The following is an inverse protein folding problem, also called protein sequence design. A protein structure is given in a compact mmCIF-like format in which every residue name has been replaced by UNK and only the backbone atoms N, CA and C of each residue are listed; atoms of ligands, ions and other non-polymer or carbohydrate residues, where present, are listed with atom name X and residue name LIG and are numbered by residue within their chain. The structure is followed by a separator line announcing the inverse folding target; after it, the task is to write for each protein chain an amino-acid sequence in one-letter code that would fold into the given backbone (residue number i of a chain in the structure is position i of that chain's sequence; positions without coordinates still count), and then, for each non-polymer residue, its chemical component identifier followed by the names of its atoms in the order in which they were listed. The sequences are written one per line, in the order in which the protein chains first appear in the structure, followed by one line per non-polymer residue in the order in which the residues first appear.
data_IF_198970109454
#
_entry.id   IF_198970109454
#
_cell.length_a   1.000
_cell.length_b   1.000
_cell.length_c   1.000
_cell.angle_alpha   90.00
_cell.angle_beta   90.00
_cell.angle_gamma   90.00
#
_symmetry.space_group_name_H-M   'P 1'
#
loop_
_entity.id
_entity.type
_entity.pdbx_description
1 polymer ?
#
# COMPACT_ATOMS: atom_id res chain seq x y z
N UNK A 1 11.11 -27.14 9.54
CA UNK A 1 12.26 -27.39 8.69
C UNK A 1 13.20 -26.19 9.54
N UNK A 2 14.10 -27.00 9.02
CA UNK A 2 15.38 -26.78 10.27
C UNK A 2 16.05 -25.62 9.69
N UNK A 3 16.58 -24.64 10.16
CA UNK A 3 17.52 -23.51 10.13
C UNK A 3 18.42 -23.06 9.00
N UNK A 4 18.80 -24.72 8.67
CA UNK A 4 19.92 -25.02 7.97
C UNK A 4 19.92 -24.40 6.47
N UNK A 5 18.64 -24.05 6.09
CA UNK A 5 18.37 -23.64 4.77
C UNK A 5 18.80 -22.17 4.43
N UNK A 6 18.27 -21.50 5.70
CA UNK A 6 18.01 -20.29 5.53
C UNK A 6 19.76 -19.41 5.39
N UNK A 7 20.35 -20.70 6.02
CA UNK A 7 21.76 -19.95 6.44
C UNK A 7 22.66 -20.27 5.10
N UNK A 8 22.36 -20.72 4.38
CA UNK A 8 23.11 -20.79 2.90
C UNK A 8 22.46 -19.66 1.78
N UNK A 9 20.78 -19.98 2.05
CA UNK A 9 20.35 -18.31 1.71
C UNK A 9 21.00 -16.78 1.61
N UNK A 10 21.18 -16.86 3.14
CA UNK A 10 21.74 -15.52 3.35
C UNK A 10 22.88 -15.19 3.25
N UNK A 11 24.36 -16.02 2.99
CA UNK A 11 25.61 -16.03 2.39
C UNK A 11 25.58 -15.82 0.77
N UNK A 12 24.51 -16.62 -0.19
CA UNK A 12 24.55 -16.32 -1.13
C UNK A 12 23.96 -15.46 -2.30
N UNK A 13 23.13 -14.87 -1.19
CA UNK A 13 22.53 -13.62 -1.89
C UNK A 13 22.90 -12.01 -1.53
N UNK A 14 24.60 -12.04 -1.21
CA UNK A 14 25.26 -11.01 -0.56
C UNK A 14 26.49 -10.63 -1.70
N UNK A 15 26.22 -10.28 -3.12
CA UNK A 15 27.51 -9.90 -3.61
C UNK A 15 28.50 -9.40 -3.38
N UNK A 16 28.49 -8.64 -2.19
CA UNK A 16 29.98 -8.10 -1.65
C UNK A 16 30.40 -7.51 -0.13
N UNK A 17 29.98 -8.94 0.42
CA UNK A 17 30.02 -8.43 1.54
C UNK A 17 31.56 -8.22 2.44
N UNK A 18 32.60 -8.56 1.69
CA UNK A 18 34.10 -8.35 2.23
C UNK A 18 34.48 -6.78 2.90
N UNK A 19 33.15 -6.11 2.97
CA UNK A 19 33.67 -4.68 3.31
C UNK A 19 32.64 -3.96 4.47
N UNK A 20 31.51 -5.20 4.96
CA UNK A 20 30.54 -4.72 5.81
C UNK A 20 31.32 -5.12 7.51
N UNK A 21 31.42 -3.48 8.29
CA UNK A 21 31.84 -4.01 9.66
C UNK A 21 31.02 -4.95 10.41
N UNK A 22 30.43 -5.50 10.29
CA UNK A 22 28.97 -6.08 11.13
C UNK A 22 29.23 -7.45 11.40
N UNK A 23 28.78 -7.29 12.76
CA UNK A 23 29.26 -8.52 13.51
C UNK A 23 28.01 -10.02 12.98
N UNK A 24 28.09 -11.03 13.21
CA UNK A 24 27.35 -12.17 13.03
C UNK A 24 26.18 -11.87 13.91
N UNK A 25 26.10 -11.37 15.07
CA UNK A 25 25.37 -11.21 16.05
C UNK A 25 24.43 -9.54 15.60
N UNK A 26 24.78 -9.14 14.57
CA UNK A 26 23.82 -7.82 13.70
C UNK A 26 22.83 -8.49 12.79
N UNK A 27 22.75 -9.69 12.90
CA UNK A 27 21.88 -10.27 11.68
C UNK A 27 20.57 -10.96 12.77
N UNK A 28 19.34 -10.73 11.68
CA UNK A 28 18.49 -11.93 12.31
C UNK A 28 17.47 -12.26 11.12
N UNK A 29 17.25 -13.24 11.42
CA UNK A 29 16.20 -14.26 10.35
C UNK A 29 14.81 -13.77 11.24
N UNK A 30 13.96 -13.04 10.19
CA UNK A 30 12.63 -12.39 10.67
C UNK A 30 11.74 -14.00 10.44
N UNK A 31 10.90 -14.74 11.55
CA UNK A 31 10.47 -15.36 11.49
C UNK A 31 8.30 -14.98 11.48
N UNK A 32 7.90 -14.53 10.64
CA UNK A 32 6.08 -14.07 10.36
C UNK A 32 5.86 -15.25 11.77
N UNK A 33 5.81 -15.97 12.26
CA UNK A 33 5.09 -16.90 12.99
C UNK A 33 5.19 -16.72 14.88
N UNK A 34 6.36 -16.01 14.65
CA UNK A 34 6.75 -15.24 15.97
C UNK A 34 5.74 -14.04 16.49
N UNK A 35 4.95 -14.10 16.94
CA UNK A 35 3.47 -13.35 17.65
C UNK A 35 4.52 -12.26 18.55
N UNK A 36 6.22 -12.59 18.93
CA UNK A 36 6.64 -11.57 19.86
C UNK A 36 7.53 -10.79 18.82
N UNK A 37 7.59 -10.89 17.12
CA UNK A 37 8.63 -10.45 16.67
C UNK A 37 7.49 -9.25 16.16
N UNK A 38 8.05 -7.93 16.93
CA UNK A 38 7.24 -6.42 16.52
C UNK A 38 7.33 -6.52 15.15
N UNK A 39 6.81 -4.95 14.26
CA UNK A 39 6.62 -4.67 12.92
C UNK A 39 8.04 -4.35 13.02
N UNK A 40 9.16 -4.90 11.45
CA UNK A 40 10.11 -4.39 11.43
C UNK A 40 10.38 -2.91 10.69
N UNK A 41 11.22 -1.78 10.77
CA UNK A 41 10.97 -0.76 9.80
C UNK A 41 12.38 -0.52 10.16
N UNK A 42 12.37 -0.29 8.75
CA UNK A 42 13.73 -0.51 7.79
C UNK A 42 14.16 0.21 6.39
N UNK A 43 15.33 0.45 5.67
CA UNK A 43 15.86 0.14 4.88
C UNK A 43 15.97 -0.81 4.45
N UNK A 44 15.61 -1.21 2.72
CA UNK A 44 15.38 -2.30 1.95
C UNK A 44 17.12 -2.10 1.66
N UNK A 45 17.76 -3.04 1.13
CA UNK A 45 19.08 -3.16 1.12
C UNK A 45 19.46 -4.11 0.33
N UNK A 46 18.44 -5.51 -0.56
CA UNK A 46 18.57 -6.08 -1.11
C UNK A 46 17.26 -7.37 -1.13
N UNK A 47 17.09 -7.72 -2.50
CA UNK A 47 16.11 -8.68 -2.57
C UNK A 47 16.09 -9.35 -3.63
N UNK A 48 15.58 -10.62 -3.28
CA UNK A 48 16.10 -11.62 -4.52
C UNK A 48 15.10 -12.89 -4.08
N UNK A 49 15.48 -14.04 -5.64
CA UNK A 49 14.56 -15.13 -4.87
C UNK A 49 14.83 -16.25 -4.10
N UNK A 50 14.41 -16.80 -2.96
CA UNK A 50 14.82 -17.52 -2.04
C UNK A 50 14.61 -19.04 -2.32
N UNK A 51 13.86 -19.11 -3.34
CA UNK A 51 13.61 -20.87 -3.76
C UNK A 51 13.03 -20.71 -5.22
N UNK A 52 13.61 -21.12 -6.09
CA UNK A 52 12.73 -21.20 -7.57
C UNK A 52 11.90 -22.14 -7.96
N UNK A 53 12.01 -23.04 -6.86
CA UNK A 53 10.72 -24.13 -7.35
C UNK A 53 9.41 -23.50 -6.50
N UNK A 54 9.01 -23.30 -5.31
CA UNK A 54 8.27 -22.83 -4.19
C UNK A 54 7.85 -20.86 -5.31
N UNK A 55 8.58 -20.38 -5.85
CA UNK A 55 8.45 -19.35 -6.37
C UNK A 55 8.62 -18.09 -5.29
N UNK A 56 9.56 -18.98 -4.15
CA UNK A 56 9.31 -17.76 -2.62
C UNK A 56 10.94 -16.57 -3.11
N UNK A 57 10.15 -15.30 -2.65
CA UNK A 57 11.00 -14.26 -2.62
C UNK A 57 11.58 -13.59 -1.18
N UNK A 58 12.71 -12.92 -1.05
CA UNK A 58 13.47 -12.54 0.26
C UNK A 58 13.43 -10.89 0.38
N UNK A 59 13.56 -10.51 1.16
CA UNK A 59 13.84 -9.47 1.53
C UNK A 59 15.16 -8.91 2.74
N UNK A 60 16.13 -7.84 2.65
CA UNK A 60 16.99 -7.97 3.23
C UNK A 60 16.71 -6.17 3.95
N UNK A 61 16.52 -6.24 4.70
CA UNK A 61 16.06 -4.88 5.60
C UNK A 61 17.35 -4.53 6.57
N UNK A 62 17.62 -3.35 6.76
CA UNK A 62 18.45 -2.84 7.41
C UNK A 62 17.85 -1.82 8.32
N UNK A 63 17.45 -2.27 9.28
CA UNK A 63 16.28 -1.75 10.30
C UNK A 63 16.77 -0.78 11.35
N UNK A 64 15.73 -0.12 12.04
CA UNK A 64 15.89 0.65 13.47
C UNK A 64 16.04 0.11 14.58
N UNK A 65 16.28 -1.31 14.41
CA UNK A 65 16.45 -2.13 15.96
C UNK A 65 18.06 -1.72 15.72
N UNK A 66 18.67 -2.00 14.97
CA UNK A 66 20.26 -1.79 14.32
C UNK A 66 20.76 -3.31 13.58
N UNK A 67 19.41 -3.88 13.71
CA UNK A 67 19.80 -5.79 12.89
C UNK A 67 19.79 -5.45 11.52
N UNK A 68 20.05 -6.28 10.68
CA UNK A 68 20.20 -6.93 9.16
C UNK A 68 19.20 -7.54 9.21
N UNK A 69 17.82 -7.63 8.68
CA UNK A 69 16.40 -8.67 8.88
C UNK A 69 16.90 -9.78 7.41
N UNK A 70 17.18 -10.86 7.28
CA UNK A 70 15.88 -11.52 6.51
C UNK A 70 15.06 -11.71 6.43
N UNK A 71 14.28 -11.62 5.59
CA UNK A 71 12.50 -11.49 5.56
C UNK A 71 12.32 -12.32 4.64
N UNK A 72 11.77 -13.68 4.78
CA UNK A 72 11.17 -14.27 3.57
C UNK A 72 9.83 -13.70 2.85
N UNK A 73 9.04 -12.94 1.97
CA UNK A 73 8.44 -12.77 1.82
C UNK A 73 7.53 -13.71 0.96
N UNK A 74 7.71 -14.38 0.49
CA UNK A 74 7.07 -15.59 -0.26
C UNK A 74 6.64 -14.81 -1.86
N UNK A 75 5.63 -15.01 -2.04
CA UNK A 75 5.41 -14.99 -3.79
C UNK A 75 4.96 -13.48 -3.98
N UNK A 76 5.41 -12.45 -3.30
CA UNK A 76 5.28 -10.61 -3.25
C UNK A 76 6.22 -10.45 -4.55
N UNK A 77 6.06 -9.86 -5.03
CA UNK A 77 6.59 -8.97 -6.16
C UNK A 77 5.96 -7.64 -6.67
N UNK A 78 7.23 -7.51 -7.43
CA UNK A 78 6.71 -6.07 -8.41
C UNK A 78 6.41 -5.16 -7.41
N UNK A 79 5.72 -4.25 -7.64
CA UNK A 79 4.89 -3.13 -6.92
C UNK A 79 4.02 -3.23 -5.74
N UNK A 80 4.68 -4.79 -4.92
CA UNK A 80 4.40 -5.12 -3.65
C UNK A 80 5.66 -5.41 -2.75
N UNK A 81 6.44 -5.29 -3.30
CA UNK A 81 7.98 -5.13 -3.13
C UNK A 81 8.65 -3.42 -2.67
N UNK A 82 8.63 -3.24 -1.79
CA UNK A 82 9.61 -1.91 -1.64
C UNK A 82 10.78 -2.06 -2.40
N UNK A 83 11.12 -0.85 -3.22
CA UNK A 83 12.67 -0.80 -4.30
C UNK A 83 13.85 -0.54 -2.72
N UNK A 84 14.95 -0.80 -3.63
CA UNK A 84 16.27 -0.94 -2.57
C UNK A 84 16.58 0.69 -2.52
N UNK A 85 17.10 1.03 -1.52
CA UNK A 85 17.08 2.41 -0.56
C UNK A 85 15.42 3.01 -0.30
N UNK A 86 14.44 2.20 -0.32
CA UNK A 86 13.34 2.56 0.15
C UNK A 86 13.33 2.20 1.49
N UNK A 87 11.71 2.63 2.25
CA UNK A 87 11.61 2.58 3.51
C UNK A 87 11.05 1.16 3.67
N UNK A 88 10.64 0.43 4.66
CA UNK A 88 9.22 -0.60 4.32
C UNK A 88 9.27 -0.31 6.08
N UNK A 89 8.01 -0.55 5.96
CA UNK A 89 7.28 -1.34 7.33
C UNK A 89 6.92 -2.35 7.10
N UNK A 90 7.43 -3.97 7.68
CA UNK A 90 7.11 -5.47 7.52
C UNK A 90 6.56 -5.74 8.62
N UNK A 91 5.54 -6.73 8.66
CA UNK A 91 4.34 -7.29 9.89
C UNK A 91 4.08 -8.10 9.43
N UNK A 92 4.21 -9.34 10.25
CA UNK A 92 3.60 -10.56 10.13
C UNK A 92 1.73 -10.35 9.31
N UNK A 93 1.55 -11.66 8.75
CA UNK A 93 0.50 -11.44 8.18
C UNK A 93 -0.65 -12.21 9.49
N UNK A 94 -1.66 -11.73 9.56
CA UNK A 94 -2.52 -12.23 10.65
C UNK A 94 -3.43 -13.24 10.15
N UNK A 95 -3.40 -14.07 10.85
CA UNK A 95 -4.87 -15.38 10.22
C UNK A 95 -6.05 -14.62 11.21
N UNK A 96 -6.70 -14.10 10.73
CA UNK A 96 -7.94 -13.75 11.40
C UNK A 96 -8.84 -13.50 10.30
N UNK A 97 -9.91 -13.81 11.36
CA UNK A 97 -11.87 -13.70 10.51
C UNK A 97 -11.60 -12.31 10.36
N UNK A 98 -11.46 -11.57 9.03
CA UNK A 98 -11.92 -9.92 9.23
C UNK A 98 -13.25 -9.82 9.14
N UNK A 99 -13.47 -8.42 9.68
CA UNK A 99 -14.94 -7.83 10.13
C UNK A 99 -15.76 -7.74 8.66
N UNK A 100 -15.25 -7.67 7.54
CA UNK A 100 -16.11 -8.00 6.50
C UNK A 100 -16.93 -9.41 6.17
N UNK A 101 -15.82 -10.72 6.95
CA UNK A 101 -16.40 -12.32 6.93
C UNK A 101 -17.57 -12.11 7.93
N UNK A 102 -17.45 -11.20 9.33
CA UNK A 102 -18.54 -11.29 9.37
C UNK A 102 -19.67 -10.47 9.09
N UNK A 103 -19.28 -9.45 9.18
CA UNK A 103 -20.39 -8.72 7.99
C UNK A 103 -21.35 -9.44 6.94
N UNK A 104 -20.45 -10.00 6.38
CA UNK A 104 -20.90 -11.02 5.04
C UNK A 104 -21.96 -12.19 5.64
N UNK A 105 -21.72 -12.71 6.78
CA UNK A 105 -22.15 -14.06 7.37
C UNK A 105 -23.30 -13.34 7.76
N UNK A 106 -23.55 -12.38 8.82
CA UNK A 106 -24.69 -11.52 9.32
C UNK A 106 -25.57 -11.18 8.84
N UNK A 107 -25.82 -10.41 7.50
CA UNK A 107 -26.07 -9.94 6.15
C UNK A 107 -26.57 -11.42 5.70
N UNK A 108 -25.74 -12.31 5.32
CA UNK A 108 -26.69 -13.61 4.18
C UNK A 108 -27.89 -14.60 5.54
N UNK A 109 -27.62 -14.64 6.57
CA UNK A 109 -28.40 -15.50 7.88
C UNK A 109 -29.62 -14.27 7.70
N UNK A 110 -29.90 -13.22 7.73
CA UNK A 110 -30.79 -12.32 7.28
C UNK A 110 -31.90 -12.13 5.90
N UNK A 111 -31.04 -12.93 5.21
CA UNK A 111 -31.49 -12.67 3.34
C UNK A 111 -31.16 -14.11 3.22
N UNK A 112 -31.49 -15.18 3.87
CA UNK A 112 -32.01 -16.69 3.37
C UNK A 112 -30.55 -17.62 2.51
N UNK A 113 -29.58 -16.73 3.30
CA UNK A 113 -27.72 -17.35 3.04
C UNK A 113 -27.55 -16.66 1.29
N UNK A 114 -28.22 -15.38 1.66
CA UNK A 114 -27.51 -14.74 -0.10
C UNK A 114 -27.24 -13.55 0.46
N UNK A 115 -25.80 -12.92 -0.20
CA UNK A 115 -25.44 -11.27 0.17
C UNK A 115 -25.63 -11.04 -1.04
N UNK A 116 -26.15 -9.51 -1.34
CA UNK A 116 -26.13 -8.77 -2.15
C UNK A 116 -25.88 -7.12 -1.52
N UNK A 117 -25.34 -6.31 -2.68
CA UNK A 117 -25.30 -4.96 -2.26
C UNK A 117 -27.01 -4.80 -1.62
N UNK A 118 -27.63 -4.49 -2.16
CA UNK A 118 -29.53 -4.28 -1.32
C UNK A 118 -29.32 -4.91 -0.31
N UNK A 119 -29.09 -6.33 0.08
CA UNK A 119 -29.69 -7.02 1.30
C UNK A 119 -28.35 -6.65 2.10
N UNK A 120 -27.12 -5.63 2.08
CA UNK A 120 -26.04 -5.23 2.71
C UNK A 120 -27.01 -3.59 3.24
N UNK A 121 -27.27 -3.02 2.41
CA UNK A 121 -27.77 -1.55 2.51
C UNK A 121 -29.28 -1.58 3.33
N UNK A 122 -30.26 -2.43 3.56
CA UNK A 122 -31.22 -2.95 4.10
C UNK A 122 -30.43 -3.79 5.85
N UNK A 123 -29.69 -4.15 5.57
CA UNK A 123 -28.79 -4.64 7.21
C UNK A 123 -28.40 -3.54 8.03
N UNK A 124 -27.43 -2.71 7.03
CA UNK A 124 -27.21 -1.57 7.58
C UNK A 124 -27.58 0.05 6.14
N UNK A 125 -28.35 0.26 7.23
CA UNK A 125 -29.01 1.29 6.62
C UNK A 125 -27.63 2.66 6.20
N UNK A 126 -27.10 2.84 7.00
CA UNK A 126 -25.48 3.63 7.32
C UNK A 126 -25.05 3.58 6.30
N UNK A 127 -24.69 2.16 5.63
CA UNK A 127 -23.71 2.17 5.60
C UNK A 127 -23.92 2.34 3.71
N UNK A 128 -22.70 3.01 3.09
CA UNK A 128 -22.73 3.68 1.76
C UNK A 128 -22.46 2.18 0.64
N UNK A 129 -23.05 2.46 -0.42
CA UNK A 129 -23.00 1.44 -1.56
C UNK A 129 -21.59 0.74 -1.84
N UNK A 130 -20.65 1.98 -1.96
CA UNK A 130 -19.14 1.90 -2.03
C UNK A 130 -18.67 0.96 -0.61
N UNK A 131 -19.16 1.12 -0.04
CA UNK A 131 -18.69 -0.03 1.30
C UNK A 131 -19.08 -0.93 1.07
N UNK A 132 -20.22 -1.39 0.93
CA UNK A 132 -20.95 -2.75 0.42
C UNK A 132 -20.12 -3.55 -0.75
N UNK A 133 -19.89 -3.12 -1.46
CA UNK A 133 -18.55 -3.32 -2.95
C UNK A 133 -17.84 -3.46 -2.59
N UNK A 134 -17.03 -3.41 -1.20
CA UNK A 134 -15.73 -3.78 -0.54
C UNK A 134 -15.83 -5.31 0.31
N UNK A 135 -16.62 -5.74 0.39
CA UNK A 135 -17.55 -6.83 0.71
C UNK A 135 -17.67 -7.98 -0.70
N UNK A 136 -18.37 -7.11 -1.79
CA UNK A 136 -18.11 -7.88 -2.90
C UNK A 136 -16.92 -8.59 -3.34
N UNK A 137 -16.25 -7.49 -3.41
CA UNK A 137 -14.59 -7.27 -3.82
C UNK A 137 -13.38 -8.80 -2.75
N UNK A 138 -14.11 -8.58 -2.00
CA UNK A 138 -13.82 -9.75 -0.86
C UNK A 138 -14.43 -11.08 -1.19
N UNK A 139 -15.40 -11.01 -1.39
CA UNK A 139 -16.21 -12.34 -2.18
C UNK A 139 -15.55 -12.85 -3.24
N UNK A 140 -15.30 -11.70 -4.46
CA UNK A 140 -14.86 -12.58 -5.67
C UNK A 140 -13.60 -12.53 -5.14
N UNK A 141 -12.29 -12.33 -4.26
CA UNK A 141 -11.19 -12.60 -3.88
C UNK A 141 -10.96 -14.20 -3.67
N UNK A 142 -12.08 -14.39 -3.00
CA UNK A 142 -12.28 -15.93 -1.96
C UNK A 142 -12.24 -16.66 -2.67
N UNK A 143 -13.89 -16.23 -3.55
CA UNK A 143 -13.99 -17.61 -4.89
C UNK A 143 -12.79 -17.71 -6.26
N UNK A 144 -11.90 -17.10 -6.43
CA UNK A 144 -10.82 -17.15 -7.04
C UNK A 144 -9.86 -17.73 -6.86
N UNK A 145 -9.69 -17.43 -5.65
CA UNK A 145 -8.54 -18.30 -4.90
C UNK A 145 -8.56 -19.29 -4.49
N UNK A 146 -9.62 -19.86 -3.76
CA UNK A 146 -10.23 -21.19 -3.28
C UNK A 146 -11.57 -21.76 -3.78
N UNK A 147 -12.43 -20.74 -4.56
CA UNK A 147 -13.49 -21.74 -4.86
C UNK A 147 -14.53 -21.36 -3.68
N UNK A 148 -14.14 -20.74 -2.48
CA UNK A 148 -15.18 -21.33 -1.53
C UNK A 148 -16.15 -20.45 -1.53
N UNK A 149 -16.94 -19.50 -2.28
CA UNK A 149 -18.11 -18.78 -2.22
C UNK A 149 -18.30 -19.10 -3.46
N UNK A 150 -19.90 -19.00 -4.10
CA UNK A 150 -20.47 -19.25 -5.41
C UNK A 150 -21.30 -17.95 -5.63
N UNK A 151 -20.97 -17.20 -6.78
CA UNK A 151 -21.51 -16.03 -7.23
C UNK A 151 -22.59 -16.96 -8.61
N UNK A 152 -23.96 -16.73 -8.11
CA UNK A 152 -24.98 -16.81 -9.39
C UNK A 152 -24.89 -15.96 -10.58
N UNK A 153 -25.82 -16.19 -11.49
CA UNK A 153 -25.71 -15.42 -12.58
C UNK A 153 -26.85 -13.78 -12.84
N UNK A 154 -27.44 -14.14 -11.46
CA UNK A 154 -28.18 -12.87 -11.09
C UNK A 154 -27.33 -11.59 -9.82
N UNK A 155 -25.90 -12.03 -10.06
CA UNK A 155 -25.32 -11.03 -9.11
C UNK A 155 -25.26 -11.43 -7.74
N UNK A 156 -25.96 -12.24 -7.05
CA UNK A 156 -26.07 -12.26 -5.99
C UNK A 156 -24.79 -13.96 -5.52
N UNK A 157 -24.27 -13.43 -4.38
CA UNK A 157 -23.51 -14.53 -3.81
C UNK A 157 -24.23 -15.47 -2.75
N UNK A 158 -24.14 -16.86 -2.70
CA UNK A 158 -24.31 -17.61 -2.16
C UNK A 158 -23.43 -17.83 -0.95
N UNK A 159 -23.88 -17.75 0.35
CA UNK A 159 -23.02 -17.64 1.58
C UNK A 159 -23.31 -19.15 2.79
N UNK A 160 -22.62 -20.26 2.56
CA UNK A 160 -22.42 -21.32 3.19
C UNK A 160 -22.83 -20.74 4.93
N UNK A 161 -23.32 -21.79 5.59
CA UNK A 161 -23.25 -21.41 6.90
C UNK A 161 -22.05 -21.75 7.96
N UNK A 162 -20.68 -22.09 6.90
CA UNK A 162 -19.44 -22.47 7.52
C UNK A 162 -18.18 -21.14 7.29
N UNK A 163 -19.14 -20.15 6.50
CA UNK A 163 -18.24 -19.03 5.44
C UNK A 163 -17.47 -18.25 6.28
N UNK A 164 -17.26 -19.01 7.78
CA UNK A 164 -16.62 -17.87 9.01
C UNK A 164 -15.26 -18.82 8.77
N UNK A 165 -15.35 -20.21 8.78
CA UNK A 165 -14.05 -20.95 8.66
C UNK A 165 -13.73 -21.44 7.65
N UNK A 166 -14.24 -21.20 6.55
CA UNK A 166 -13.78 -20.98 5.07
C UNK A 166 -13.34 -19.50 4.76
N UNK A 167 -13.23 -18.51 5.73
CA UNK A 167 -12.33 -17.07 5.56
C UNK A 167 -11.29 -17.07 6.26
N UNK A 168 -11.31 -17.79 7.26
CA UNK A 168 -9.99 -18.52 7.95
C UNK A 168 -9.04 -19.70 7.28
N UNK A 169 -9.86 -20.26 6.78
CA UNK A 169 -8.99 -21.02 5.95
C UNK A 169 -8.09 -20.37 4.48
N UNK A 170 -9.21 -19.61 3.99
CA UNK A 170 -8.32 -18.50 2.95
C UNK A 170 -7.64 -17.52 3.51
N UNK A 171 -7.59 -16.89 4.76
CA UNK A 171 -6.40 -15.99 5.06
C UNK A 171 -5.34 -17.02 5.83
N UNK A 172 -5.25 -18.10 5.98
CA UNK A 172 -4.31 -19.40 6.06
C UNK A 172 -3.09 -19.56 5.05
N UNK A 173 -3.99 -20.17 3.70
CA UNK A 173 -3.60 -20.17 2.59
C UNK A 173 -2.89 -18.67 2.24
N UNK A 174 -3.17 -17.49 2.50
CA UNK A 174 -3.17 -16.53 1.94
C UNK A 174 -1.62 -16.25 2.96
N UNK A 175 -1.75 -16.66 4.05
CA UNK A 175 -0.54 -16.41 4.66
C UNK A 175 0.48 -17.31 4.15
N UNK A 176 0.49 -18.57 4.32
CA UNK A 176 1.23 -19.45 3.52
C UNK A 176 2.24 -19.17 2.84
N UNK A 177 1.36 -18.20 1.18
CA UNK A 177 1.95 -18.01 0.09
C UNK A 177 2.99 -16.19 0.22
N UNK A 178 1.88 -15.59 1.04
CA UNK A 178 2.86 -14.25 1.69
C UNK A 178 2.38 -13.87 2.93
N UNK A 179 3.55 -14.45 3.90
CA UNK A 179 3.68 -14.58 4.59
C UNK A 179 3.79 -13.41 6.24
N UNK A 180 4.00 -12.17 4.53
CA UNK A 180 3.99 -10.45 5.64
C UNK A 180 3.19 -9.91 4.66
N UNK A 181 2.95 -8.82 5.30
CA UNK A 181 2.60 -7.38 4.53
C UNK A 181 3.69 -6.65 4.86
N UNK A 182 4.10 -5.68 3.64
CA UNK A 182 5.54 -5.21 3.14
C UNK A 182 4.01 -3.44 2.84
N UNK A 183 4.48 -2.34 3.57
CA UNK A 183 4.13 -1.31 3.96
C UNK A 183 5.31 -0.35 3.58
N UNK A 184 5.35 0.08 2.09
CA UNK A 184 6.12 0.92 1.68
C UNK A 184 5.91 2.61 2.34
N UNK A 185 6.85 2.70 3.02
CA UNK A 185 6.90 3.88 4.15
C UNK A 185 7.39 5.11 3.28
N UNK A 186 8.26 4.77 2.20
CA UNK A 186 9.10 5.93 1.39
C UNK A 186 9.88 5.02 0.27
N UNK A 187 9.66 5.43 -0.76
CA UNK A 187 10.45 4.97 -2.00
C UNK A 187 11.75 5.80 -2.30
N UNK A 188 11.94 6.95 -1.45
CA UNK A 188 13.08 7.55 -2.00
C UNK A 188 14.46 7.03 -0.58
N UNK A 189 15.71 7.13 -0.71
CA UNK A 189 16.36 6.82 0.32
C UNK A 189 16.14 7.96 1.74
N UNK A 190 16.66 7.66 2.74
CA UNK A 190 16.42 8.37 4.24
C UNK A 190 17.14 9.95 3.44
N UNK A 191 18.22 9.75 2.92
CA UNK A 191 18.61 11.50 3.08
C UNK A 191 18.23 12.36 2.33
N UNK A 192 17.39 11.80 1.40
CA UNK A 192 16.26 12.41 0.44
C UNK A 192 15.06 13.30 1.40
N UNK A 193 15.05 12.36 2.35
CA UNK A 193 13.57 12.72 2.70
C UNK A 193 13.74 14.21 3.11
N UNK A 194 14.77 14.21 4.46
CA UNK A 194 14.73 15.73 5.46
C UNK A 194 14.85 17.06 4.41
N UNK A 195 14.81 17.18 3.19
CA UNK A 195 15.17 18.58 2.53
C UNK A 195 13.89 18.65 1.65
N UNK A 196 13.14 17.37 1.88
CA UNK A 196 12.48 17.39 0.48
C UNK A 196 10.98 18.30 0.17
N UNK A 197 10.75 19.05 -0.44
CA UNK A 197 9.98 20.01 -0.55
C UNK A 197 8.03 19.32 -0.67
N UNK A 198 7.73 18.23 0.27
CA UNK A 198 6.21 17.22 -0.08
C UNK A 198 6.69 16.75 1.87
N UNK A 199 5.50 16.20 1.39
CA UNK A 199 5.32 14.90 2.74
C UNK A 199 5.92 14.10 2.23
N UNK A 200 6.98 13.79 3.79
CA UNK A 200 7.36 12.53 3.46
C UNK A 200 7.08 11.62 4.66
N UNK A 201 7.71 10.59 4.64
CA UNK A 201 7.46 9.53 6.25
C UNK A 201 7.79 10.22 7.35
N UNK A 202 9.11 10.98 7.33
CA UNK A 202 9.43 11.75 8.59
C UNK A 202 8.31 12.63 9.22
N UNK A 203 7.52 13.30 8.46
CA UNK A 203 6.72 14.16 8.75
C UNK A 203 5.68 13.59 9.59
N UNK A 204 5.11 12.06 9.28
CA UNK A 204 4.21 11.07 10.06
C UNK A 204 5.19 10.64 11.35
N UNK A 205 6.61 10.37 11.33
CA UNK A 205 6.73 9.82 12.28
C UNK A 205 6.75 10.64 13.21
N UNK A 206 7.36 12.54 13.47
CA UNK A 206 7.04 13.63 13.81
C UNK A 206 5.69 13.81 14.43
N UNK A 207 4.94 13.58 14.39
CA UNK A 207 3.09 13.50 14.62
C UNK A 207 2.98 12.45 15.00
N UNK A 208 3.49 11.24 15.02
CA UNK A 208 2.86 9.89 15.72
C UNK A 208 3.03 9.78 17.12
N UNK A 209 2.12 9.27 18.14
CA UNK A 209 1.61 9.25 19.12
C UNK A 209 2.30 7.49 19.28
N UNK A 210 2.71 6.62 18.40
CA UNK A 210 3.56 5.66 18.63
C UNK A 210 4.61 5.54 17.44
N UNK A 211 5.53 6.35 18.00
CA UNK A 211 6.78 6.76 17.10
C UNK A 211 7.55 5.64 16.75
N UNK A 212 8.19 5.03 15.69
CA UNK A 212 9.29 3.72 15.30
C UNK A 212 10.50 3.58 16.58
N UNK A 213 10.91 2.75 17.27
CA UNK A 213 11.62 2.70 18.39
C UNK A 213 12.77 3.00 16.84
N UNK A 214 14.00 3.83 17.56
CA UNK A 214 15.16 4.23 16.83
C UNK A 214 16.70 3.63 17.80
N UNK A 215 17.02 2.12 17.66
CA UNK A 215 18.28 2.14 18.46
C UNK A 215 19.42 2.30 17.83
N UNK A 216 19.45 1.24 17.49
CA UNK A 216 20.99 1.69 16.41
C UNK A 216 21.01 1.80 14.69
N UNK A 217 22.17 1.38 14.01
CA UNK A 217 22.38 1.07 12.95
C UNK A 217 21.92 2.32 12.15
N UNK A 218 20.36 2.29 11.07
CA UNK A 218 20.09 2.97 10.47
C UNK A 218 18.99 3.36 11.71
N UNK A 219 18.56 3.02 12.62
CA UNK A 219 17.79 4.03 13.54
C UNK A 219 18.33 5.21 14.02
N UNK A 220 19.60 5.21 13.90
CA UNK A 220 20.39 6.45 14.19
C UNK A 220 20.55 7.56 12.90
N UNK A 221 20.56 7.08 11.54
CA UNK A 221 20.56 7.53 10.52
C UNK A 221 18.89 8.34 10.35
N UNK A 222 18.12 7.69 10.84
CA UNK A 222 16.37 7.93 10.82
C UNK A 222 16.62 9.08 12.02
N UNK A 223 17.45 9.08 13.22
CA UNK A 223 17.14 10.31 14.40
C UNK A 223 17.60 11.16 13.70
N UNK A 224 18.96 10.78 13.01
CA UNK A 224 19.63 12.23 12.37
C UNK A 224 18.89 13.16 11.28
N UNK A 225 17.97 12.30 10.01
CA UNK A 225 16.89 12.53 9.68
C UNK A 225 15.43 13.54 9.99
N UNK A 226 15.27 13.18 11.34
CA UNK A 226 14.20 13.37 11.52
C UNK A 226 14.34 14.76 12.43
N UNK A 227 15.82 14.79 12.79
CA UNK A 227 16.50 16.28 13.44
C UNK A 227 16.49 17.42 12.45
N UNK A 228 17.02 16.89 11.40
CA UNK A 228 17.24 17.80 10.29
C UNK A 228 15.79 17.83 8.93
N UNK A 229 14.99 17.30 9.51
CA UNK A 229 13.42 17.22 8.92
C UNK A 229 12.62 18.49 9.61
N UNK A 230 12.70 18.32 11.07
CA UNK A 230 12.07 19.20 12.23
C UNK A 230 12.97 20.96 11.83
N UNK A 231 13.94 20.90 11.78
CA UNK A 231 14.88 22.13 11.07
C UNK A 231 14.11 22.62 10.08
N UNK A 232 14.07 22.27 9.22
CA UNK A 232 13.61 22.43 7.76
C UNK A 232 12.20 22.77 8.01
N UNK A 233 11.29 22.05 8.54
CA UNK A 233 10.39 22.23 8.85
C UNK A 233 9.99 23.68 9.61
N UNK A 234 10.78 23.74 10.53
CA UNK A 234 10.89 25.55 11.01
C UNK A 234 11.52 26.96 10.23
N UNK A 235 12.38 26.38 9.30
CA UNK A 235 12.49 27.44 8.39
C UNK A 235 11.28 27.53 7.19
N UNK A 236 10.89 26.41 7.02
CA UNK A 236 9.05 26.96 6.33
C UNK A 236 8.30 27.29 6.58
N UNK A 237 8.50 27.54 7.63
CA UNK A 237 7.58 28.11 9.13
C UNK A 237 5.63 27.44 8.96
N UNK A 238 6.44 25.97 8.92
CA UNK A 238 5.21 25.17 8.91
C UNK A 238 5.21 24.30 10.30
N UNK A 239 6.24 24.57 11.30
CA UNK A 239 6.64 24.05 12.38
C UNK A 239 6.92 25.47 14.04
N UNK A 240 6.10 25.34 14.73
CA UNK A 240 6.72 26.48 15.69
C UNK A 240 7.17 25.92 16.65
N UNK A 241 7.90 26.44 17.63
CA UNK A 241 8.50 26.20 18.66
C UNK A 241 8.13 27.14 19.57
N UNK A 242 7.17 26.58 21.06
CA UNK A 242 6.90 27.46 22.14
C UNK A 242 7.11 26.86 23.51
N UNK A 243 7.05 27.64 24.22
CA UNK A 243 7.39 27.20 25.61
C UNK A 243 7.28 26.37 26.48
N UNK A 244 6.01 25.15 25.66
CA UNK A 244 5.40 24.00 26.04
C UNK A 244 6.04 22.60 24.92
N UNK A 245 7.29 23.11 24.10
CA UNK A 245 7.65 22.38 23.36
C UNK A 245 7.56 22.44 21.39
N UNK A 246 7.63 21.52 20.46
CA UNK A 246 7.26 21.79 19.27
C UNK A 246 5.59 21.33 18.82
N UNK A 247 5.23 22.60 18.51
CA UNK A 247 3.94 22.52 17.98
C UNK A 247 3.96 22.74 16.70
N UNK A 248 3.22 21.62 15.52
CA UNK A 248 2.79 21.35 14.37
C UNK A 248 1.81 22.46 13.84
N UNK A 249 1.53 23.22 12.68
CA UNK A 249 0.51 24.15 12.32
C UNK A 249 -0.14 22.37 12.22
N UNK A 250 -1.91 23.09 11.58
CA UNK A 250 -2.76 22.33 11.90
C UNK A 250 -2.61 21.77 10.73
N UNK A 251 -2.53 21.85 9.46
CA UNK A 251 -2.95 22.23 7.88
C UNK A 251 -1.04 21.63 7.06
N UNK A 252 -0.08 20.97 7.61
CA UNK A 252 0.99 21.59 7.32
C UNK A 252 1.30 20.11 6.25
N UNK A 253 0.39 19.25 6.59
CA UNK A 253 0.35 17.99 5.55
C UNK A 253 -0.58 18.06 4.17
N UNK A 254 -1.07 18.97 4.71
CA UNK A 254 -1.98 19.12 3.15
C UNK A 254 -0.95 20.26 2.54
N UNK A 255 -0.52 21.18 2.91
CA UNK A 255 0.57 21.96 2.60
C UNK A 255 1.69 21.12 1.60
N UNK A 256 2.09 20.72 2.25
CA UNK A 256 3.36 19.85 1.56
C UNK A 256 2.79 18.85 0.84
N UNK A 257 1.54 18.09 1.16
CA UNK A 257 0.95 17.26 0.16
C UNK A 257 0.06 18.21 -0.92
N UNK A 258 0.33 19.29 -1.03
CA UNK A 258 -0.22 20.37 -2.08
C UNK A 258 0.87 20.78 -3.16
N UNK A 259 2.40 20.88 -2.27
CA UNK A 259 3.45 21.70 -2.90
C UNK A 259 4.48 20.48 -3.76
N UNK A 260 4.15 19.01 -3.37
CA UNK A 260 4.59 17.92 -4.30
C UNK A 260 3.32 17.98 -5.15
N UNK A 261 2.28 17.64 -4.88
CA UNK A 261 1.48 17.98 -5.97
C UNK A 261 1.65 18.96 -7.61
N UNK A 262 1.60 20.34 -7.23
CA UNK A 262 1.74 20.84 -7.57
C UNK A 262 3.45 21.10 -8.99
N UNK A 263 4.43 20.50 -7.86
CA UNK A 263 5.77 20.14 -8.37
C UNK A 263 5.49 19.03 -9.31
N UNK A 264 4.87 18.24 -9.35
CA UNK A 264 4.86 16.59 -10.19
C UNK A 264 3.98 17.42 -11.41
N UNK A 265 3.09 17.49 -10.57
CA UNK A 265 1.69 18.66 -12.22
C UNK A 265 2.60 19.83 -12.89
N UNK A 266 3.37 20.58 -12.75
CA UNK A 266 4.14 21.40 -13.21
C UNK A 266 5.51 20.27 -14.08
N UNK A 267 6.28 19.63 -13.50
CA UNK A 267 7.42 18.91 -14.41
C UNK A 267 6.39 18.22 -15.49
N UNK A 268 5.27 17.44 -15.15
CA UNK A 268 4.33 17.06 -15.96
C UNK A 268 3.89 17.55 -17.33
N UNK A 269 3.37 19.35 -16.82
CA UNK A 269 3.30 20.12 -17.61
C UNK A 269 4.32 20.19 -19.06
N UNK A 270 5.24 20.65 -18.66
CA UNK A 270 6.45 20.70 -19.26
C UNK A 270 7.26 19.90 -20.05
N UNK A 271 6.68 18.35 -19.40
CA UNK A 271 6.65 17.20 -20.62
C UNK A 271 6.23 16.78 -21.64
N UNK A 272 4.87 17.17 -21.16
CA UNK A 272 3.56 16.77 -22.09
C UNK A 272 3.14 17.90 -23.18
N UNK A 273 3.64 19.29 -22.55
CA UNK A 273 2.81 20.51 -23.29
C UNK A 273 1.60 20.66 -22.93
N UNK A 274 1.32 20.22 -22.21
CA UNK A 274 -0.41 20.36 -21.82
C UNK A 274 -0.37 20.55 -20.04
N UNK A 275 -1.17 21.78 -20.06
CA UNK A 275 -1.84 21.46 -18.95
C UNK A 275 -2.85 21.06 -17.63
N UNK A 276 -2.33 20.97 -16.55
CA UNK A 276 -2.59 19.93 -15.28
C UNK A 276 -4.13 20.42 -15.11
N UNK A 277 -5.59 19.94 -15.32
CA UNK A 277 -6.52 20.02 -14.73
C UNK A 277 -6.98 19.49 -13.20
N UNK A 278 -7.57 20.14 -12.71
CA UNK A 278 -7.67 19.72 -11.13
C UNK A 278 -9.47 18.86 -11.17
N UNK A 279 -9.67 17.60 -10.83
CA UNK A 279 -10.94 17.50 -10.69
C UNK A 279 -11.66 17.28 -8.95
N UNK A 280 -12.40 17.72 -9.22
CA UNK A 280 -13.55 18.00 -7.97
C UNK A 280 -14.15 16.53 -7.67
N UNK A 281 -14.98 16.62 -6.13
CA UNK A 281 -15.88 15.91 -5.79
C UNK A 281 -16.90 15.55 -6.91
N UNK A 282 -17.57 14.32 -7.23
CA UNK A 282 -18.76 14.70 -8.48
C UNK A 282 -18.55 14.77 -9.39
N UNK A 283 -17.17 15.32 -10.08
CA UNK A 283 -17.24 15.49 -11.32
C UNK A 283 -16.78 14.39 -11.82
N UNK A 284 -16.23 14.86 -13.30
CA UNK A 284 -16.63 13.48 -14.34
C UNK A 284 -15.08 13.27 -14.89
N UNK A 285 -14.55 11.97 -14.61
CA UNK A 285 -13.34 12.17 -15.22
C UNK A 285 -13.08 10.87 -16.37
N UNK A 286 -12.84 11.57 -17.78
CA UNK A 286 -12.67 10.72 -19.13
C UNK A 286 -11.03 11.40 -19.63
N UNK A 287 -10.91 10.04 -20.63
CA UNK A 287 -9.49 10.72 -21.42
C UNK A 287 -8.88 8.89 -21.15
N UNK A 288 -7.94 9.39 -22.25
CA UNK A 288 -7.32 8.24 -22.44
C UNK A 288 -5.99 7.75 -21.00
N UNK A 289 -6.49 6.69 -20.62
CA UNK A 289 -5.38 6.59 -19.17
C UNK A 289 -3.47 6.19 -19.92
N UNK A 290 -2.89 6.78 -19.81
CA UNK A 290 -1.45 6.82 -20.01
C UNK A 290 -0.75 5.93 -19.13
N UNK A 291 -0.52 6.24 -18.09
CA UNK A 291 0.61 5.47 -17.07
C UNK A 291 0.34 5.90 -15.71
N UNK A 292 0.77 5.25 -14.83
CA UNK A 292 1.15 5.84 -13.37
C UNK A 292 1.81 6.77 -13.02
N UNK A 293 1.69 7.59 -12.27
CA UNK A 293 2.91 8.64 -11.79
C UNK A 293 2.58 8.62 -10.37
N UNK A 294 3.50 8.79 -9.52
CA UNK A 294 3.97 8.56 -8.27
C UNK A 294 3.81 10.53 -7.69
N UNK A 295 3.59 10.53 -6.73
CA UNK A 295 3.23 11.84 -6.15
C UNK A 295 3.58 11.79 -4.70
N UNK A 296 4.58 12.35 -4.34
CA UNK A 296 5.15 10.92 -2.98
C UNK A 296 4.99 9.80 -2.99
N UNK A 297 4.55 9.69 -2.05
CA UNK A 297 4.56 8.00 -1.98
C UNK A 297 3.37 7.60 -2.37
N UNK A 298 2.45 8.41 -2.77
CA UNK A 298 1.01 7.71 -3.23
C UNK A 298 1.36 7.72 -4.96
N UNK A 299 0.25 6.48 -5.50
CA UNK A 299 0.64 6.57 -6.65
C UNK A 299 -0.93 6.98 -7.40
N UNK A 300 -1.02 7.62 -8.63
CA UNK A 300 -1.68 8.22 -9.15
C UNK A 300 -2.08 8.03 -10.63
N UNK A 301 -2.98 7.77 -11.21
CA UNK A 301 -3.43 8.05 -12.79
C UNK A 301 -3.42 9.27 -13.66
N UNK A 302 -2.40 8.98 -14.56
CA UNK A 302 -2.23 10.22 -15.76
C UNK A 302 -3.57 10.17 -16.97
N UNK A 303 -4.50 10.93 -16.75
CA UNK A 303 -5.35 10.98 -17.60
C UNK A 303 -5.53 11.87 -18.34
N UNK A 304 -5.12 11.57 -19.57
CA UNK A 304 -4.79 12.77 -21.03
C UNK A 304 -6.15 12.34 -21.63
N UNK A 305 -6.30 13.89 -21.73
CA UNK A 305 -7.10 14.45 -23.12
C UNK A 305 -6.13 15.51 -23.77
N UNK A 306 -7.66 16.26 -25.16
CA UNK A 306 -6.82 16.16 -25.95
C UNK A 306 -5.65 18.03 -25.66
N UNK A 307 -5.60 18.71 -25.13
CA UNK A 307 -5.80 19.88 -24.38
C UNK A 307 -5.01 20.13 -22.79
N UNK A 308 -5.12 19.10 -22.20
CA UNK A 308 -4.95 18.93 -20.79
C UNK A 308 -4.92 17.29 -20.04
N UNK A 309 -4.31 16.91 -19.26
CA UNK A 309 -4.19 15.92 -18.16
C UNK A 309 -5.14 16.08 -17.26
N UNK A 310 -5.25 14.89 -16.21
CA UNK A 310 -5.59 15.32 -14.93
C UNK A 310 -4.98 14.18 -14.21
N UNK A 311 -4.13 14.28 -13.09
CA UNK A 311 -4.07 13.49 -11.51
C UNK A 311 -4.76 12.70 -10.89
N UNK A 312 -5.76 11.49 -10.99
CA UNK A 312 -6.33 10.49 -10.29
C UNK A 312 -5.73 9.70 -9.19
N UNK A 313 -6.29 9.62 -8.15
CA UNK A 313 -5.84 8.27 -7.34
C UNK A 313 -5.75 6.86 -8.25
N UNK A 314 -4.80 6.09 -8.40
CA UNK A 314 -4.88 4.99 -9.06
C UNK A 314 -5.13 3.94 -8.40
N UNK A 315 -5.45 3.20 -9.09
CA UNK A 315 -6.48 1.73 -8.82
C UNK A 315 -6.41 0.80 -9.63
N UNK A 316 -6.11 -0.29 -9.13
CA UNK A 316 -5.40 -1.61 -10.08
C UNK A 316 -6.22 -2.27 -10.91
N UNK A 317 -7.33 -1.89 -10.97
CA UNK A 317 -8.40 -2.05 -12.54
C UNK A 317 -8.00 -1.15 -13.54
N UNK A 318 -7.17 -0.32 -13.49
CA UNK A 318 -6.40 0.76 -14.27
C UNK A 318 -5.39 0.07 -14.92
N UNK A 319 -4.25 -0.92 -14.69
CA UNK A 319 -3.28 -2.01 -14.66
C UNK A 319 -3.26 -2.20 -16.33
N UNK A 320 -4.84 -2.68 -16.19
CA UNK A 320 -4.83 -3.53 -17.84
C UNK A 320 -5.52 -2.01 -18.80
N UNK A 321 -6.11 -0.85 -18.80
CA UNK A 321 -6.36 -0.44 -19.22
C UNK A 321 -5.29 1.05 -19.69
N UNK A 322 -3.74 0.72 -19.94
CA UNK A 322 -2.81 1.82 -20.27
C UNK A 322 -2.95 1.85 -22.03
N UNK A 323 -3.16 2.97 -22.75
CA UNK A 323 -3.03 3.67 -23.89
C UNK A 323 -4.81 3.24 -24.11
N UNK A 324 -6.09 3.16 -23.38
CA UNK A 324 -7.18 2.84 -23.45
C UNK A 324 -8.05 4.45 -23.34
N UNK A 325 -8.65 4.28 -23.71
CA UNK A 325 -9.62 5.55 -23.13
C UNK A 325 -10.72 4.92 -21.77
N UNK A 326 -10.36 5.78 -20.74
CA UNK A 326 -11.72 5.65 -19.43
C UNK A 326 -12.43 6.39 -18.89
N UNK A 327 -13.48 6.42 -18.42
CA UNK A 327 -14.34 7.09 -17.44
C UNK A 327 -14.81 6.52 -16.17
N UNK A 328 -15.10 7.59 -15.28
CA UNK A 328 -15.68 7.44 -14.41
C UNK A 328 -15.81 8.59 -13.55
N UNK A 329 -16.30 8.70 -12.13
CA UNK A 329 -16.74 9.96 -11.28
C UNK A 329 -15.80 10.02 -10.21
N UNK A 330 -15.17 11.06 -10.48
CA UNK A 330 -14.73 11.10 -8.87
C UNK A 330 -15.47 11.14 -7.72
N UNK A 331 -15.18 10.34 -6.67
CA UNK A 331 -15.41 10.56 -5.40
C UNK A 331 -14.39 10.52 -3.71
N UNK A 332 -15.07 11.04 -2.88
CA UNK A 332 -13.94 11.27 -1.79
C UNK A 332 -13.00 10.14 -1.56
N UNK A 333 -13.16 8.54 -2.04
CA UNK A 333 -12.25 7.83 -1.97
C UNK A 333 -11.31 7.53 -3.26
N UNK A 334 -11.57 8.48 -4.67
CA UNK A 334 -10.68 8.09 -5.84
C UNK A 334 -11.98 8.05 -6.93
N UNK A 335 -11.49 7.47 -8.39
CA UNK A 335 -12.70 7.38 -9.10
C UNK A 335 -13.45 6.16 -9.17
N UNK A 336 -14.56 6.33 -9.44
CA UNK A 336 -15.30 4.93 -9.52
C UNK A 336 -15.49 4.97 -10.85
N UNK A 337 -14.33 4.11 -11.74
CA UNK A 337 -14.21 3.73 -12.90
C UNK A 337 -15.27 2.72 -13.49
N UNK A 338 -15.86 3.30 -14.93
CA UNK A 338 -16.90 2.85 -15.82
C UNK A 338 -16.06 1.53 -16.79
N UNK A 339 -15.79 0.84 -16.59
CA UNK A 339 -14.41 0.09 -17.61
C UNK A 339 -15.61 -0.97 -18.25
N UNK A 340 -15.49 -1.04 -19.31
CA UNK A 340 -16.05 -2.27 -20.28
C UNK A 340 -17.50 -2.33 -20.70
N UNK A 341 -18.44 -0.95 -20.86
CA UNK A 341 -19.42 -0.33 -21.61
C UNK A 341 -19.44 0.50 -22.42
N UNK A 342 -18.41 -0.09 -23.85
CA UNK A 342 -18.94 0.91 -24.81
C UNK A 342 -20.06 0.12 -25.40
N UNK A 343 -21.31 0.96 -24.90
CA UNK A 343 -22.37 0.87 -25.60
C UNK A 343 -22.34 1.44 -27.08
N UNK A 344 -22.08 0.28 -27.86
CA UNK A 344 -22.34 0.43 -29.34
C UNK A 344 -23.54 1.42 -29.25
N UNK A 345 -23.27 2.54 -30.09
CA UNK A 345 -25.22 3.37 -30.73
C UNK A 345 -25.15 2.37 -32.04
N UNK A 346 -26.01 1.85 -32.03
CA UNK A 346 -26.70 0.97 -33.40
C UNK A 346 -27.39 1.96 -33.62
N UNK A 347 -26.98 2.85 -34.39
CA UNK A 347 -28.08 3.94 -35.39
C UNK A 347 -28.41 3.32 -36.51
N UNK A 348 -30.01 2.37 -36.54
CA UNK A 348 -30.70 2.04 -37.38
C UNK A 348 -31.40 3.31 -37.98
#
# INVERSE_FOLDING_TARGET
MPASIYRTGFASALPNWSTSTLSPQDYAIHDPADCKAGPIVGRVIAHGLADDHADSHYLIVDATDGRSHYVGIGQARGDDVTPIDGIARITARPVTIRGADRTIAAVAANSGGRYTIDSHLRHDPSASEAFAETHVRRLEAMRRATGAVDRQPDGSWIIAPDHLARAEAYERQLSQRTPVIIETLSHRPIEALAAHDGQTWLDRELTSSTPTPLEGGFGGEVRGALNRRQQWLMEQGLLETDAKGVTFRANKLTVLQQREFRRVAGQLSDQLGLSCATTGSGEHVEGVYRRSVRVGDAKFALIEKSREFTLVPWRPVLERQIGKQVSGVMREGGVSWTIGRSRGLGIS
#
